data_IF_943428185300
#
_entry.id   IF_943428185300
#
_cell.length_a   1.000
_cell.length_b   1.000
_cell.length_c   1.000
_cell.angle_alpha   90.00
_cell.angle_beta   90.00
_cell.angle_gamma   90.00
#
_symmetry.space_group_name_H-M   'P 1'
#
loop_
_entity.id
_entity.type
_entity.pdbx_description
1 polymer ?
#
# COMPACT_ATOMS: atom_id res chain seq x y z
N UNK A 1 -3.63 -8.81 16.75
CA UNK A 1 -3.57 -9.06 15.03
C UNK A 1 -5.20 -9.31 14.79
N UNK A 2 -5.72 -8.38 13.71
CA UNK A 2 -7.01 -8.67 13.26
C UNK A 2 -7.06 -8.97 11.60
N UNK A 3 -7.44 -9.95 11.15
CA UNK A 3 -7.58 -10.38 9.75
C UNK A 3 -9.37 -9.83 9.57
N UNK A 4 -9.01 -9.00 8.10
CA UNK A 4 -10.22 -8.56 7.08
C UNK A 4 -11.34 -7.52 7.91
N UNK A 5 -11.64 -6.89 6.57
CA UNK A 5 -12.69 -6.47 7.34
C UNK A 5 -13.35 -5.24 8.25
N UNK A 6 -12.06 -4.66 9.13
CA UNK A 6 -12.17 -4.10 10.67
C UNK A 6 -12.71 -2.51 10.08
N UNK A 7 -14.00 -2.79 10.70
CA UNK A 7 -14.61 -0.68 10.38
C UNK A 7 -14.85 -0.02 12.11
N UNK A 8 -14.22 1.06 11.90
CA UNK A 8 -14.40 2.06 13.21
C UNK A 8 -13.71 1.17 14.17
N UNK A 9 -12.61 0.95 14.32
CA UNK A 9 -11.67 0.27 15.02
C UNK A 9 -10.32 1.65 15.41
N UNK A 10 -10.76 1.18 16.97
CA UNK A 10 -10.23 2.01 17.99
C UNK A 10 -9.00 1.46 18.26
N UNK A 11 -7.61 1.37 18.50
CA UNK A 11 -6.13 0.52 19.11
C UNK A 11 -5.82 1.74 19.89
N UNK A 12 -5.74 1.94 21.37
CA UNK A 12 -4.80 2.95 22.02
C UNK A 12 -4.44 2.44 23.07
N UNK A 13 -3.55 3.12 23.85
CA UNK A 13 -2.55 2.86 24.95
C UNK A 13 -2.14 1.46 25.54
N UNK A 14 -2.20 1.06 24.15
CA UNK A 14 -1.60 -0.49 24.01
C UNK A 14 -0.08 -0.03 24.82
N UNK A 15 0.42 -1.33 25.57
CA UNK A 15 1.83 -1.29 25.72
C UNK A 15 2.48 -2.88 25.19
N UNK A 16 3.45 -3.53 24.17
CA UNK A 16 3.64 -3.87 23.85
C UNK A 16 5.17 -4.42 23.74
N UNK A 17 5.63 -4.63 24.81
CA UNK A 17 6.89 -4.99 24.22
C UNK A 17 7.24 -6.80 24.22
N UNK A 18 7.73 -7.20 23.39
CA UNK A 18 8.51 -8.30 23.17
C UNK A 18 9.79 -8.28 23.29
N UNK A 19 10.19 -10.00 23.87
CA UNK A 19 11.24 -10.53 24.03
C UNK A 19 12.14 -10.74 23.04
N UNK A 20 11.25 -11.42 21.82
CA UNK A 20 12.06 -11.88 20.69
C UNK A 20 11.96 -11.54 19.44
N UNK A 21 12.61 -10.67 18.53
CA UNK A 21 11.96 -10.46 16.77
C UNK A 21 12.34 -11.09 16.14
N UNK A 22 11.33 -11.65 15.51
CA UNK A 22 11.27 -12.80 14.05
C UNK A 22 10.49 -12.03 13.27
N UNK A 23 10.43 -12.09 11.95
CA UNK A 23 10.33 -11.64 10.52
C UNK A 23 8.59 -11.69 10.76
N UNK A 24 8.02 -12.19 11.29
CA UNK A 24 6.42 -11.93 11.28
C UNK A 24 5.89 -12.28 12.93
N UNK A 25 6.60 -11.26 13.49
CA UNK A 25 6.34 -10.72 14.91
C UNK A 25 5.64 -9.45 14.64
N UNK A 26 4.56 -8.60 14.34
CA UNK A 26 3.93 -7.95 14.10
C UNK A 26 3.43 -7.18 15.36
N UNK A 27 3.93 -5.95 15.65
CA UNK A 27 3.26 -5.12 17.04
C UNK A 27 1.64 -5.23 16.56
N UNK A 28 0.81 -4.08 16.05
CA UNK A 28 -0.72 -3.74 16.05
C UNK A 28 -0.86 -3.67 14.71
N UNK A 29 -1.22 -5.18 13.91
CA UNK A 29 -1.77 -5.63 12.86
C UNK A 29 -3.37 -5.56 12.34
N UNK A 30 -3.03 -4.77 11.31
CA UNK A 30 -4.94 -4.97 10.02
C UNK A 30 -4.26 -5.90 9.32
N UNK A 31 -4.55 -6.98 9.01
CA UNK A 31 -4.14 -8.15 7.80
C UNK A 31 -5.26 -8.23 6.63
N UNK A 32 -5.45 -7.79 5.30
CA UNK A 32 -6.02 -8.21 4.73
C UNK A 32 -5.48 -9.21 3.47
N UNK A 33 -5.10 -10.17 3.50
CA UNK A 33 -5.35 -11.22 2.53
C UNK A 33 -6.58 -11.30 0.88
N UNK A 34 -6.44 -9.96 0.42
CA UNK A 34 -7.43 -10.54 -0.23
C UNK A 34 -7.37 -9.69 -1.85
N UNK A 35 -7.71 -10.35 -2.94
CA UNK A 35 -7.61 -10.37 -4.14
C UNK A 35 -8.42 -9.33 -4.77
N UNK A 36 -8.20 -8.32 -5.68
CA UNK A 36 -8.88 -7.09 -6.42
C UNK A 36 -8.94 -7.58 -7.80
N UNK A 37 -9.94 -7.27 -8.37
CA UNK A 37 -10.10 -7.52 -10.01
C UNK A 37 -10.49 -6.16 -10.44
N UNK A 38 -9.89 -5.63 -11.20
CA UNK A 38 -9.68 -4.64 -12.27
C UNK A 38 -10.98 -5.07 -13.22
N UNK A 39 -11.90 -3.89 -13.38
CA UNK A 39 -12.86 -3.68 -13.98
C UNK A 39 -12.87 -2.38 -14.84
N UNK A 40 -12.82 -2.52 -16.05
CA UNK A 40 -12.90 -1.37 -17.10
C UNK A 40 -14.34 -0.57 -17.22
N UNK A 41 -14.37 0.50 -17.19
CA UNK A 41 -15.74 0.79 -17.54
C UNK A 41 -16.26 0.95 -19.23
N UNK A 42 -16.86 0.65 -19.59
CA UNK A 42 -17.46 0.96 -21.12
C UNK A 42 -18.37 2.67 -21.09
N UNK A 43 -19.17 2.17 -20.21
CA UNK A 43 -20.58 3.24 -19.54
C UNK A 43 -20.82 3.24 -18.65
N UNK A 44 -20.73 4.47 -18.37
CA UNK A 44 -21.65 4.36 -16.75
C UNK A 44 -23.05 5.43 -16.66
N UNK A 45 -23.63 5.33 -15.29
CA UNK A 45 -24.90 6.44 -15.42
C UNK A 45 -25.56 5.87 -13.89
N UNK A 46 -25.72 7.48 -13.32
CA UNK A 46 -25.76 7.41 -11.89
C UNK A 46 -25.51 6.05 -10.65
N UNK A 47 -26.05 5.12 -10.92
CA UNK A 47 -25.62 4.18 -10.06
C UNK A 47 -25.42 2.44 -10.84
N UNK A 48 -25.57 2.77 -12.33
CA UNK A 48 -25.06 1.65 -12.90
C UNK A 48 -23.50 1.84 -13.82
N UNK A 49 -22.81 1.00 -14.30
CA UNK A 49 -21.30 0.49 -14.70
C UNK A 49 -21.65 -0.79 -15.45
N UNK A 50 -21.59 -0.18 -17.24
CA UNK A 50 -21.58 -1.45 -17.73
C UNK A 50 -19.84 -1.79 -18.32
N UNK A 51 -19.16 -3.18 -18.41
CA UNK A 51 -18.19 -3.52 -18.18
C UNK A 51 -17.74 -3.63 -19.94
N UNK A 52 -16.84 -3.08 -19.73
CA UNK A 52 -15.36 -3.39 -20.48
C UNK A 52 -14.96 -4.68 -20.54
N UNK A 53 -15.66 -5.77 -21.33
CA UNK A 53 -15.15 -7.39 -21.54
C UNK A 53 -13.67 -6.77 -22.07
N UNK A 54 -13.71 -6.09 -23.42
CA UNK A 54 -12.65 -6.58 -24.04
C UNK A 54 -11.05 -6.18 -23.84
N UNK A 55 -11.37 -4.98 -22.60
CA UNK A 55 -10.34 -4.73 -22.40
C UNK A 55 -9.98 -5.62 -20.64
N UNK A 56 -11.07 -5.76 -20.11
CA UNK A 56 -10.79 -6.44 -19.20
C UNK A 56 -9.78 -7.79 -19.49
N UNK A 57 -10.17 -8.29 -20.67
CA UNK A 57 -10.17 -9.80 -21.08
C UNK A 57 -8.02 -9.28 -22.03
N UNK A 58 -7.91 -8.21 -22.37
CA UNK A 58 -6.65 -7.91 -22.84
C UNK A 58 -5.67 -7.69 -21.41
N UNK A 59 -6.21 -6.63 -20.47
CA UNK A 59 -5.42 -6.57 -19.22
C UNK A 59 -4.69 -7.70 -19.06
N UNK A 60 -5.49 -9.26 -18.60
CA UNK A 60 -5.77 -10.55 -17.92
C UNK A 60 -4.44 -11.25 -18.92
N UNK A 61 -4.53 -11.15 -20.74
CA UNK A 61 -3.67 -11.61 -21.60
C UNK A 61 -2.48 -10.87 -21.57
N UNK A 62 -2.46 -9.62 -20.78
CA UNK A 62 -0.77 -8.89 -20.98
C UNK A 62 -0.12 -8.96 -19.24
N UNK A 63 -0.98 -9.14 -18.45
CA UNK A 63 -0.54 -9.04 -17.33
C UNK A 63 -0.82 -10.50 -16.41
N UNK A 64 -1.13 -11.84 -16.72
CA UNK A 64 -1.74 -13.01 -16.22
C UNK A 64 -3.00 -12.95 -15.89
N UNK A 65 -3.50 -13.72 -15.68
CA UNK A 65 -4.92 -14.40 -14.53
C UNK A 65 -4.83 -14.28 -13.62
N UNK A 66 -5.78 -13.77 -12.77
CA UNK A 66 -5.75 -14.14 -11.02
C UNK A 66 -6.80 -15.05 -10.81
N UNK A 67 -6.10 -15.90 -9.69
CA UNK A 67 -6.74 -16.81 -8.84
C UNK A 67 -8.23 -16.66 -8.69
N UNK A 68 -8.87 -15.53 -8.29
CA UNK A 68 -9.81 -15.34 -7.94
C UNK A 68 -10.64 -15.26 -9.15
N UNK A 69 -11.38 -16.71 -9.41
CA UNK A 69 -12.08 -17.22 -10.76
C UNK A 69 -13.53 -16.49 -10.63
N UNK A 70 -13.33 -15.44 -11.27
CA UNK A 70 -14.72 -14.54 -11.63
C UNK A 70 -15.21 -15.06 -12.77
N UNK A 71 -14.69 -16.10 -13.78
CA UNK A 71 -15.58 -17.13 -14.18
C UNK A 71 -15.86 -18.48 -13.78
N UNK A 72 -16.79 -18.98 -14.66
CA UNK A 72 -17.79 -20.04 -15.00
C UNK A 72 -16.38 -20.88 -14.94
N UNK A 73 -17.01 -22.39 -14.46
CA UNK A 73 -16.42 -23.67 -15.25
C UNK A 73 -16.51 -23.80 -16.41
N UNK A 74 -17.29 -23.04 -17.36
CA UNK A 74 -17.19 -22.99 -19.02
C UNK A 74 -16.18 -21.54 -19.35
N UNK A 75 -15.28 -21.38 -18.33
CA UNK A 75 -14.52 -19.86 -18.55
C UNK A 75 -15.39 -18.82 -19.01
N UNK A 76 -16.15 -18.71 -19.18
CA UNK A 76 -16.96 -17.61 -19.04
C UNK A 76 -17.35 -16.66 -18.12
N UNK A 77 -17.12 -15.06 -18.27
CA UNK A 77 -17.27 -14.10 -17.13
C UNK A 77 -18.74 -14.48 -16.73
N UNK A 78 -18.51 -14.73 -14.93
CA UNK A 78 -19.63 -14.66 -13.78
C UNK A 78 -19.26 -13.49 -12.87
N UNK A 79 -20.15 -12.24 -13.58
CA UNK A 79 -19.54 -11.04 -12.65
C UNK A 79 -20.85 -11.51 -11.22
N UNK A 80 -21.84 -12.66 -11.45
CA UNK A 80 -23.02 -12.36 -10.05
C UNK A 80 -21.84 -12.46 -9.04
N UNK A 81 -21.22 -12.70 -9.07
CA UNK A 81 -19.85 -13.06 -7.91
C UNK A 81 -19.66 -11.89 -7.42
N UNK A 82 -19.67 -11.00 -7.98
CA UNK A 82 -19.15 -9.36 -6.95
C UNK A 82 -20.41 -8.63 -5.93
N UNK A 83 -21.75 -9.53 -6.39
CA UNK A 83 -22.70 -8.60 -5.65
C UNK A 83 -22.54 -9.19 -3.60
N UNK A 84 -22.37 -7.66 -3.26
CA UNK A 84 -22.07 -7.54 -2.02
C UNK A 84 -20.58 -7.19 -1.67
N UNK A 85 -19.95 -7.41 -2.99
CA UNK A 85 -18.23 -6.41 -3.03
C UNK A 85 -18.07 -5.46 -2.77
N UNK A 86 -17.36 -4.69 -2.13
CA UNK A 86 -16.91 -3.46 -2.38
C UNK A 86 -16.41 -2.95 -3.33
N UNK A 87 -16.34 -1.99 -4.71
CA UNK A 87 -15.14 -1.24 -5.49
C UNK A 87 -15.21 0.09 -5.43
N UNK A 88 -13.94 -0.16 -5.65
CA UNK A 88 -13.26 1.71 -5.49
C UNK A 88 -12.36 1.41 -6.96
N UNK A 89 -13.08 3.31 -7.57
CA UNK A 89 -12.92 3.75 -8.02
C UNK A 89 -10.85 4.07 -8.19
N UNK A 90 -10.16 3.56 -8.79
CA UNK A 90 -8.15 3.19 -8.82
C UNK A 90 -8.36 4.33 -9.74
N UNK A 91 -8.61 4.50 -11.04
CA UNK A 91 -8.57 5.42 -11.85
C UNK A 91 -9.43 6.24 -13.01
N UNK A 92 -9.20 7.53 -13.45
CA UNK A 92 -10.06 8.52 -13.87
C UNK A 92 -10.91 9.28 -12.94
N UNK A 93 -11.88 9.79 -13.58
CA UNK A 93 -13.53 10.54 -13.03
C UNK A 93 -13.82 10.17 -11.81
N UNK A 94 -13.65 10.16 -10.45
CA UNK A 94 -14.01 10.02 -9.59
C UNK A 94 -13.41 8.92 -8.65
N UNK A 95 -12.07 9.44 -8.95
CA UNK A 95 -10.93 8.50 -7.83
C UNK A 95 -11.26 8.27 -6.39
N UNK A 96 -10.59 7.75 -5.90
CA UNK A 96 -10.86 7.16 -4.68
C UNK A 96 -12.55 6.87 -4.36
N UNK A 97 -13.56 7.27 -4.81
CA UNK A 97 -14.74 6.96 -4.53
C UNK A 97 -14.62 5.55 -4.44
N UNK A 98 -15.87 4.52 -3.24
CA UNK A 98 -16.30 3.86 -3.39
C UNK A 98 -17.42 3.53 -2.88
N UNK A 99 -18.18 2.06 -3.46
CA UNK A 99 -19.79 1.75 -3.28
C UNK A 99 -19.81 0.41 -3.26
N UNK A 100 -21.04 -0.15 -3.24
CA UNK A 100 -21.15 -1.99 -3.31
C UNK A 100 -22.11 -2.13 -3.72
N UNK A 101 -22.13 -3.13 -5.10
CA UNK A 101 -22.67 -3.88 -6.27
C UNK A 101 -23.46 -4.24 -5.55
N UNK A 102 -24.76 -4.01 -5.76
CA UNK A 102 -25.94 -4.34 -4.97
C UNK A 102 -26.99 -5.64 -6.08
N UNK A 103 -26.26 -5.03 -7.52
CA UNK A 103 -27.27 -6.04 -8.65
C UNK A 103 -26.30 -6.39 -9.73
N UNK A 104 -26.51 -7.66 -10.07
CA UNK A 104 -25.53 -7.31 -11.65
C UNK A 104 -26.41 -8.09 -12.12
N UNK A 105 -26.23 -7.71 -14.11
CA UNK A 105 -27.17 -8.07 -15.42
C UNK A 105 -26.58 -8.26 -16.23
N UNK A 106 -25.27 -9.58 -16.37
CA UNK A 106 -24.37 -9.49 -17.26
C UNK A 106 -23.33 -8.82 -17.36
N UNK A 107 -22.84 -8.25 -18.01
CA UNK A 107 -21.90 -7.13 -18.26
C UNK A 107 -22.28 -5.67 -16.86
N UNK A 108 -23.49 -5.73 -16.55
CA UNK A 108 -24.02 -4.63 -16.01
C UNK A 108 -24.18 -4.74 -14.65
N UNK A 109 -23.03 -3.77 -13.88
CA UNK A 109 -22.96 -3.67 -12.16
C UNK A 109 -24.23 -2.32 -11.90
N UNK A 110 -24.96 -2.97 -11.09
CA UNK A 110 -25.82 -1.79 -10.37
C UNK A 110 -25.40 -1.72 -8.80
N UNK A 111 -25.15 -0.39 -8.62
CA UNK A 111 -24.25 -0.55 -7.05
C UNK A 111 -26.04 0.37 -6.53
N UNK A 112 -25.63 0.55 -4.60
CA UNK A 112 -26.16 0.71 -3.79
C UNK A 112 -26.66 2.00 -3.86
N UNK A 113 -25.89 3.24 -3.49
CA UNK A 113 -26.10 4.48 -4.35
C UNK A 113 -25.54 5.23 -5.36
N UNK A 114 -26.04 6.39 -6.09
CA UNK A 114 -25.68 7.14 -6.99
C UNK A 114 -23.89 6.95 -6.73
N UNK A 115 -23.55 7.41 -7.89
CA UNK A 115 -22.11 7.81 -7.75
C UNK A 115 -22.28 9.51 -7.49
N UNK A 116 -21.27 9.93 -6.68
CA UNK A 116 -21.93 11.45 -6.12
C UNK A 116 -20.75 12.09 -7.63
N UNK A 117 -19.56 11.31 -8.34
CA UNK A 117 -19.09 11.80 -9.54
C UNK A 117 -19.15 10.23 -10.54
N UNK A 118 -20.01 10.65 -11.29
CA UNK A 118 -20.04 9.13 -12.34
C UNK A 118 -18.95 9.01 -13.33
N UNK A 119 -18.57 7.71 -12.70
CA UNK A 119 -17.27 7.13 -13.73
C UNK A 119 -17.63 7.39 -15.25
N UNK A 120 -16.44 7.32 -15.47
CA UNK A 120 -16.71 7.35 -17.47
C UNK A 120 -15.29 6.53 -17.82
N UNK A 121 -15.61 6.47 -19.24
CA UNK A 121 -14.95 4.93 -19.84
C UNK A 121 -12.79 5.35 -19.76
N UNK A 122 -12.25 6.36 -19.20
CA UNK A 122 -11.17 6.32 -18.57
C UNK A 122 -10.68 5.77 -17.15
N UNK A 123 -12.20 5.39 -16.70
CA UNK A 123 -11.99 5.09 -15.33
C UNK A 123 -12.06 3.96 -15.05
N UNK A 124 -11.00 3.50 -14.19
CA UNK A 124 -10.53 2.05 -13.56
C UNK A 124 -11.36 1.59 -12.78
N UNK A 125 -12.49 0.68 -12.28
CA UNK A 125 -13.02 0.19 -11.10
C UNK A 125 -12.24 -1.10 -10.53
N UNK A 126 -12.43 -1.34 -8.75
CA UNK A 126 -11.74 -2.28 -8.37
C UNK A 126 -12.32 -2.99 -7.64
N UNK A 127 -12.69 -4.16 -8.10
CA UNK A 127 -13.93 -4.95 -6.65
C UNK A 127 -12.65 -5.51 -5.75
N UNK A 128 -13.26 -5.25 -4.53
CA UNK A 128 -12.34 -6.17 -3.59
C UNK A 128 -13.08 -7.50 -2.90
N UNK A 129 -12.28 -8.47 -2.63
CA UNK A 129 -12.67 -9.77 -2.33
C UNK A 129 -13.17 -9.59 -1.16
N UNK A 130 -12.31 -9.05 -0.35
CA UNK A 130 -13.30 -8.48 1.22
C UNK A 130 -13.24 -6.98 1.25
N UNK A 131 -14.01 -6.50 2.36
CA UNK A 131 -14.06 -5.46 2.56
C UNK A 131 -13.00 -4.71 3.50
N UNK A 132 -12.43 -3.73 2.89
CA UNK A 132 -11.30 -2.61 3.48
C UNK A 132 -11.22 -2.56 4.13
N UNK A 133 -9.90 -2.02 5.29
CA UNK A 133 -10.37 -1.47 6.88
C UNK A 133 -10.90 -0.22 6.55
N UNK A 134 -11.53 0.29 7.52
CA UNK A 134 -12.46 1.75 7.21
C UNK A 134 -12.38 2.51 8.89
N UNK A 135 -11.88 3.38 8.97
CA UNK A 135 -11.64 4.24 10.07
C UNK A 135 -10.96 3.34 11.03
N UNK A 136 -9.76 3.13 10.85
CA UNK A 136 -9.01 3.00 11.68
C UNK A 136 -8.23 3.60 12.71
N UNK A 137 -8.03 4.22 14.12
CA UNK A 137 -7.15 4.53 14.48
C UNK A 137 -6.55 4.01 16.02
N UNK A 138 -4.87 4.06 15.29
CA UNK A 138 -3.83 3.80 16.59
C UNK A 138 -3.39 4.63 16.92
N UNK A 139 -3.66 4.87 18.28
CA UNK A 139 -3.16 6.12 19.16
C UNK A 139 -2.47 5.42 20.46
N UNK A 140 -1.83 6.46 20.75
CA UNK A 140 -0.49 6.77 22.25
C UNK A 140 -0.26 4.90 22.54
N UNK A 141 -0.30 4.39 21.55
CA UNK A 141 0.81 2.95 21.91
C UNK A 141 1.98 3.51 22.07
N UNK A 142 2.62 1.77 22.93
CA UNK A 142 3.93 1.85 23.42
C UNK A 142 4.68 0.58 22.73
N UNK A 143 5.58 0.85 21.32
CA UNK A 143 5.56 -0.72 20.89
C UNK A 143 7.13 -0.93 20.55
N UNK A 144 7.63 -1.93 21.11
CA UNK A 144 9.15 -2.41 21.36
C UNK A 144 9.41 -3.76 20.76
N UNK A 145 10.23 -3.51 20.30
CA UNK A 145 10.84 -5.23 19.63
C UNK A 145 10.21 -5.97 19.13
N UNK A 146 9.55 -4.90 18.19
CA UNK A 146 8.82 -6.19 16.85
C UNK A 146 9.34 -6.00 15.49
N UNK A 147 8.57 -6.76 14.32
CA UNK A 147 8.63 -6.65 13.11
C UNK A 147 8.20 -5.01 12.70
N UNK A 148 7.08 -5.14 11.94
CA UNK A 148 6.45 -3.86 11.58
C UNK A 148 5.45 -3.21 13.30
N UNK A 149 5.69 -2.18 13.83
CA UNK A 149 5.22 -1.93 14.85
C UNK A 149 3.59 -1.64 14.84
N UNK A 150 3.45 -0.77 13.38
CA UNK A 150 2.00 -0.63 12.64
C UNK A 150 1.97 -0.70 12.01
N UNK A 151 0.86 -1.75 11.33
CA UNK A 151 0.67 -2.07 9.73
C UNK A 151 -1.05 -2.32 9.56
N UNK A 152 -0.75 -1.76 8.77
CA UNK A 152 -2.00 -2.17 7.51
C UNK A 152 -1.72 -3.20 6.18
N UNK A 153 -1.51 -4.21 6.57
CA UNK A 153 -1.14 -4.86 4.64
C UNK A 153 -2.48 -5.53 4.44
N UNK A 154 -2.58 -4.88 3.35
CA UNK A 154 -3.37 -5.24 1.76
C UNK A 154 -4.19 -3.80 1.92
N UNK A 155 -5.95 -3.73 2.00
CA UNK A 155 -6.40 -2.55 2.03
C UNK A 155 -6.75 -1.62 3.13
N UNK A 156 -6.67 -0.31 3.44
CA UNK A 156 -7.11 0.20 4.18
C UNK A 156 -7.78 2.11 3.70
N UNK A 157 -8.77 2.36 4.34
CA UNK A 157 -9.08 3.70 3.87
C UNK A 157 -9.25 4.67 5.18
N UNK A 158 -8.94 5.92 5.05
CA UNK A 158 -9.12 6.86 6.35
C UNK A 158 -8.58 6.26 7.67
N UNK A 159 -7.31 5.92 7.69
CA UNK A 159 -6.47 5.30 8.81
C UNK A 159 -5.84 6.08 9.58
N UNK A 160 -5.53 6.70 10.89
CA UNK A 160 -4.89 7.49 11.51
C UNK A 160 -3.68 6.51 12.38
N UNK A 161 -2.31 7.07 12.37
CA UNK A 161 -1.76 6.30 13.18
C UNK A 161 -1.35 7.60 13.95
N UNK A 162 -1.73 7.88 15.21
CA UNK A 162 -1.38 9.20 15.87
C UNK A 162 -0.85 9.54 17.46
N UNK A 163 0.54 9.56 17.16
CA UNK A 163 1.00 9.99 18.87
C UNK A 163 1.64 8.49 19.34
N UNK A 164 1.83 7.53 18.76
CA UNK A 164 2.65 6.17 19.11
C UNK A 164 4.22 6.52 19.16
N UNK A 165 4.09 5.80 20.10
CA UNK A 165 5.89 5.81 20.52
C UNK A 165 6.46 4.15 20.09
N UNK A 166 7.24 4.13 19.16
CA UNK A 166 7.85 2.65 18.69
C UNK A 166 9.53 2.53 18.63
N UNK A 167 9.89 1.96 19.10
CA UNK A 167 11.39 1.83 19.73
C UNK A 167 12.00 0.12 19.16
N UNK A 168 13.23 0.51 18.18
CA UNK A 168 13.89 -0.80 18.09
C UNK A 168 12.45 -1.79 17.07
N UNK A 169 12.23 -1.04 15.98
CA UNK A 169 11.05 -1.91 14.88
C UNK A 169 11.33 -1.43 13.95
N UNK A 170 10.05 -2.74 12.89
CA UNK A 170 10.34 -2.12 11.56
C UNK A 170 9.13 -1.37 11.49
N UNK A 171 8.76 -1.25 10.40
CA UNK A 171 7.87 0.26 9.47
C UNK A 171 6.45 0.25 10.41
N UNK A 172 6.11 1.46 10.67
CA UNK A 172 4.46 2.22 11.20
C UNK A 172 4.66 2.67 9.73
N UNK A 173 3.18 2.14 8.87
CA UNK A 173 2.41 2.49 7.74
C UNK A 173 2.03 1.41 7.11
N UNK A 174 1.82 0.89 5.80
CA UNK A 174 1.27 0.39 4.99
C UNK A 174 1.71 -0.69 4.19
N UNK A 175 1.71 -1.79 3.99
CA UNK A 175 2.39 -2.85 3.24
C UNK A 175 1.14 -3.43 2.14
N UNK A 176 1.42 -3.97 0.92
CA UNK A 176 0.46 -4.21 0.06
C UNK A 176 1.69 -5.71 -0.96
N UNK A 177 0.71 -6.44 -1.39
CA UNK A 177 1.69 -8.01 -2.67
C UNK A 177 0.61 -7.63 -3.73
N UNK A 178 1.66 -7.37 -4.66
CA UNK A 178 1.52 -7.21 -6.02
C UNK A 178 0.98 -8.98 -6.73
N UNK A 179 0.19 -8.81 -6.78
CA UNK A 179 0.13 -10.08 -7.65
C UNK A 179 -0.63 -9.88 -9.22
N UNK A 180 0.24 -10.92 -10.02
CA UNK A 180 0.03 -11.24 -11.79
C UNK A 180 -1.71 -10.62 -11.67
N UNK A 181 -1.84 -10.11 -13.07
CA UNK A 181 -3.50 -10.10 -13.29
C UNK A 181 -4.30 -9.20 -12.08
N UNK A 182 -3.93 -8.50 -11.44
CA UNK A 182 -4.29 -7.86 -9.91
C UNK A 182 -3.86 -6.61 -10.06
N UNK A 183 -5.28 -5.64 -9.41
CA UNK A 183 -4.92 -3.94 -9.29
C UNK A 183 -4.21 -4.11 -7.69
N UNK A 184 -2.65 -3.75 -8.10
CA UNK A 184 -1.95 -3.45 -6.76
C UNK A 184 -2.66 -2.25 -6.23
N UNK A 185 -2.37 -1.79 -5.00
CA UNK A 185 -2.48 -0.81 -3.97
C UNK A 185 -3.24 -0.85 -2.63
N UNK A 186 -3.95 0.32 -2.17
CA UNK A 186 -4.91 0.44 -1.81
C UNK A 186 -4.82 0.45 -0.12
N UNK A 187 -4.27 1.98 0.09
CA UNK A 187 -4.14 2.75 1.15
C UNK A 187 -4.20 4.21 1.32
N UNK A 188 -5.32 4.58 1.27
CA UNK A 188 -5.77 5.58 0.87
C UNK A 188 -6.36 6.57 2.54
N UNK A 189 -6.45 7.99 2.03
CA UNK A 189 -6.74 8.84 3.51
C UNK A 189 -6.04 8.20 4.63
N UNK A 190 -4.63 8.22 4.42
CA UNK A 190 -3.86 7.93 6.10
C UNK A 190 -3.43 9.19 6.36
N UNK A 191 -2.88 8.96 7.69
CA UNK A 191 -1.98 9.93 8.56
C UNK A 191 -1.67 9.31 9.27
N UNK A 192 -0.08 9.42 9.32
CA UNK A 192 0.90 9.24 10.30
C UNK A 192 1.46 10.21 11.15
N UNK A 193 0.62 10.68 11.88
CA UNK A 193 1.38 12.11 12.78
C UNK A 193 1.66 11.85 14.20
N UNK A 194 2.18 12.73 14.67
CA UNK A 194 2.77 12.89 16.33
C UNK A 194 3.47 11.73 16.63
N UNK A 195 4.00 11.02 15.45
CA UNK A 195 4.94 9.55 16.07
C UNK A 195 6.28 9.84 17.02
N UNK A 196 6.72 9.01 17.76
CA UNK A 196 8.01 8.86 18.23
C UNK A 196 8.26 7.59 17.77
N UNK A 197 9.18 7.39 16.96
CA UNK A 197 9.93 6.53 15.95
C UNK A 197 11.71 6.52 16.49
N UNK A 198 11.92 5.30 17.34
CA UNK A 198 13.20 5.43 18.14
C UNK A 198 14.02 4.02 17.32
N UNK A 199 15.33 4.24 16.62
CA UNK A 199 16.41 2.89 16.53
C UNK A 199 15.02 2.13 15.54
N UNK A 200 14.99 2.74 14.55
CA UNK A 200 14.16 2.08 13.40
C UNK A 200 15.15 1.05 12.70
N UNK A 201 14.82 -0.37 12.83
CA UNK A 201 15.82 -1.08 11.92
C UNK A 201 15.71 -1.56 10.81
N UNK A 202 16.54 -1.32 9.86
CA UNK A 202 16.95 -1.30 8.62
C UNK A 202 17.03 -3.43 8.06
N UNK A 203 16.92 -4.07 7.14
CA UNK A 203 16.89 -5.21 6.69
C UNK A 203 18.61 -5.51 6.74
N UNK A 204 19.16 -6.02 7.84
CA UNK A 204 20.37 -6.70 7.45
C UNK A 204 20.45 -8.06 6.80
N UNK A 205 20.62 -7.92 5.79
CA UNK A 205 20.63 -9.82 5.14
C UNK A 205 21.72 -10.42 5.72
N UNK A 206 23.14 -10.30 6.39
CA UNK A 206 24.08 -10.71 6.91
C UNK A 206 24.05 -11.05 8.37
N UNK A 207 23.11 -10.87 9.20
CA UNK A 207 22.46 -10.85 10.42
C UNK A 207 21.74 -12.31 10.80
N UNK A 208 20.76 -12.49 9.48
CA UNK A 208 19.67 -13.51 9.83
C UNK A 208 19.76 -14.44 9.01
N UNK A 209 20.20 -15.21 8.46
CA UNK A 209 19.37 -16.66 7.28
C UNK A 209 19.06 -17.79 8.21
N UNK A 210 18.16 -18.16 7.42
CA UNK A 210 17.13 -18.11 6.65
C UNK A 210 16.20 -16.67 6.44
N UNK A 211 15.83 -17.07 7.95
CA UNK A 211 14.55 -16.04 8.47
C UNK A 211 14.36 -14.85 8.17
N UNK A 212 15.39 -13.58 8.18
CA UNK A 212 15.35 -12.35 8.52
C UNK A 212 14.44 -11.72 7.49
N UNK A 213 13.56 -11.41 7.25
CA UNK A 213 12.81 -10.67 6.48
C UNK A 213 12.24 -9.76 7.42
N UNK A 214 13.19 -8.44 7.50
CA UNK A 214 12.84 -7.45 7.96
C UNK A 214 12.26 -6.50 7.12
N UNK A 215 10.95 -5.71 7.85
CA UNK A 215 10.10 -4.37 7.32
C UNK A 215 11.40 -3.12 7.94
N UNK A 216 11.62 -2.26 7.14
CA UNK A 216 12.90 -1.47 7.47
C UNK A 216 11.79 -1.18 8.66
N UNK A 217 12.77 0.21 9.90
CA UNK A 217 11.82 0.78 10.91
C UNK A 217 11.94 2.12 10.25
N UNK A 218 10.69 2.09 9.41
CA UNK A 218 10.37 3.99 8.61
C UNK A 218 9.05 3.96 8.52
N UNK A 219 8.39 5.12 8.49
CA UNK A 219 7.23 5.50 7.71
C UNK A 219 7.52 5.41 6.45
N UNK A 220 6.61 4.37 5.87
CA UNK A 220 6.48 4.25 4.78
C UNK A 220 5.29 3.23 3.94
N UNK A 221 5.00 3.12 2.81
CA UNK A 221 4.25 1.98 1.86
C UNK A 221 5.32 1.25 1.47
N UNK A 222 4.92 -0.35 2.36
CA UNK A 222 6.13 -1.04 1.41
C UNK A 222 5.45 -2.14 0.43
N UNK A 223 5.54 -2.16 -0.57
CA UNK A 223 5.29 -3.24 -1.98
C UNK A 223 6.04 -4.17 -1.91
N UNK A 224 5.42 -5.89 -1.57
CA UNK A 224 6.49 -6.31 -2.25
C UNK A 224 5.28 -7.06 -3.78
N UNK A 225 6.70 -7.95 -4.62
CA UNK A 225 5.86 -8.37 -5.63
C UNK A 225 6.00 -9.83 -5.60
N UNK A 226 5.09 -10.40 -6.43
CA UNK A 226 4.73 -11.65 -6.20
C UNK A 226 5.70 -12.29 -7.42
N UNK A 227 5.82 -13.64 -7.50
CA UNK A 227 6.65 -14.61 -8.44
C UNK A 227 5.86 -14.22 -9.95
N UNK A 228 6.60 -13.73 -11.01
CA UNK A 228 5.93 -13.49 -12.41
C UNK A 228 4.46 -12.59 -12.60
N UNK A 229 4.79 -11.26 -10.89
CA UNK A 229 4.16 -9.97 -11.83
C UNK A 229 4.90 -9.45 -12.65
N UNK A 230 4.71 -9.40 -14.18
CA UNK A 230 4.82 -8.22 -15.02
C UNK A 230 4.25 -7.18 -15.53
N UNK A 231 3.54 -6.54 -14.80
CA UNK A 231 2.88 -5.30 -14.23
C UNK A 231 1.62 -5.33 -13.77
N UNK A 232 0.50 -4.39 -14.02
CA UNK A 232 -0.61 -4.38 -13.52
C UNK A 232 -0.97 -3.27 -12.79
N UNK A 233 -2.40 -2.92 -12.69
CA UNK A 233 -3.37 -1.34 -12.63
C UNK A 233 -2.52 -1.34 -11.29
N UNK A 234 -2.32 0.16 -10.72
CA UNK A 234 -2.28 0.48 -9.23
C UNK A 234 -2.71 1.63 -8.53
N UNK A 235 -3.20 1.37 -7.36
CA UNK A 235 -3.22 2.69 -6.43
C UNK A 235 -3.28 2.81 -4.89
N UNK A 236 -1.64 2.88 -5.29
CA UNK A 236 -0.77 3.13 -4.28
C UNK A 236 -1.10 3.62 -2.87
N UNK A 237 -0.58 5.14 -2.84
CA UNK A 237 -1.38 6.11 -1.72
C UNK A 237 -2.45 7.50 -2.78
N UNK A 238 -3.43 7.24 -2.09
CA UNK A 238 -4.02 8.08 -1.79
C UNK A 238 -4.09 9.55 -0.68
N UNK A 239 -3.82 11.03 -0.69
CA UNK A 239 -3.74 11.68 0.16
C UNK A 239 -3.56 10.72 1.40
N UNK A 240 -2.28 10.74 1.85
CA UNK A 240 -1.45 10.42 2.56
C UNK A 240 -0.60 11.39 3.12
N UNK A 241 -0.78 12.15 4.36
CA UNK A 241 -0.11 12.71 5.16
C UNK A 241 0.61 12.42 6.28
N UNK A 242 2.18 12.81 6.29
CA UNK A 242 3.48 12.20 7.10
C UNK A 242 3.46 13.47 8.07
N UNK A 243 3.08 14.13 9.07
CA UNK A 243 3.38 14.71 9.29
C UNK A 243 3.92 15.01 11.20
N UNK A 244 4.59 15.96 11.84
CA UNK A 244 5.32 16.18 13.25
C UNK A 244 5.32 14.78 13.37
N UNK A 245 6.37 14.02 13.16
CA UNK A 245 6.94 12.98 13.45
C UNK A 245 8.21 13.66 14.15
N UNK A 246 8.45 12.53 15.46
CA UNK A 246 9.70 12.61 15.40
C UNK A 246 10.49 10.93 14.96
N UNK A 247 11.78 11.22 14.17
CA UNK A 247 12.85 10.21 13.87
C UNK A 247 13.78 9.95 14.77
N UNK A 248 14.46 9.20 14.80
CA UNK A 248 15.92 8.89 15.41
C UNK A 248 16.50 8.13 15.66
N UNK A 249 17.70 7.80 15.99
CA UNK A 249 18.72 6.60 15.54
C UNK A 249 18.01 5.88 14.29
N UNK A 250 18.88 6.12 13.38
CA UNK A 250 18.94 5.36 11.94
C UNK A 250 16.80 5.00 11.80
N UNK A 251 16.37 6.13 12.12
CA UNK A 251 14.89 5.87 11.53
C UNK A 251 14.98 7.09 10.03
N UNK A 252 13.86 6.54 9.22
CA UNK A 252 13.91 7.33 7.80
C UNK A 252 12.02 7.59 7.72
N UNK A 253 11.71 8.43 6.55
CA UNK A 253 10.86 7.95 5.73
C UNK A 253 10.94 8.04 4.82
N UNK A 254 10.34 7.12 4.17
CA UNK A 254 10.30 6.51 2.81
C UNK A 254 8.99 6.05 2.23
N UNK A 255 9.38 7.01 1.18
CA UNK A 255 8.41 6.11 -0.13
C UNK A 255 8.70 5.85 -1.68
N UNK A 256 8.93 4.75 -1.80
CA UNK A 256 9.67 4.57 -2.89
C UNK A 256 8.72 3.43 -3.45
N UNK A 257 9.60 3.22 -4.54
CA UNK A 257 8.37 1.89 -5.86
C UNK A 257 8.85 0.39 -5.48
N UNK A 258 8.35 -0.64 -6.09
CA UNK A 258 8.10 -1.48 -5.87
C UNK A 258 9.22 -2.57 -5.28
N UNK A 259 9.81 -3.14 -4.50
CA UNK A 259 10.42 -4.42 -4.72
C UNK A 259 10.43 -5.16 -5.24
N UNK A 260 11.23 -5.19 -6.68
CA UNK A 260 11.06 -6.30 -7.35
C UNK A 260 11.83 -7.47 -7.23
N UNK A 261 11.64 -8.54 -7.58
CA UNK A 261 12.54 -9.95 -7.47
C UNK A 261 12.99 -10.77 -8.52
N UNK A 262 12.86 -9.58 -9.25
CA UNK A 262 13.37 -10.13 -10.84
C UNK A 262 14.75 -10.77 -11.40
N UNK A 263 15.12 -11.61 -12.20
CA UNK A 263 16.06 -12.09 -12.55
C UNK A 263 17.82 -10.57 -12.94
N UNK A 264 16.32 -9.74 -13.92
CA UNK A 264 16.50 -8.68 -14.38
C UNK A 264 17.74 -7.65 -13.34
N UNK A 265 17.30 -7.96 -12.09
CA UNK A 265 17.55 -7.11 -10.87
C UNK A 265 18.35 -7.29 -10.05
N UNK A 266 18.12 -8.54 -10.08
CA UNK A 266 19.60 -9.36 -9.42
C UNK A 266 20.92 -8.90 -10.13
N UNK A 267 20.51 -8.51 -11.94
CA UNK A 267 21.62 -8.48 -12.94
C UNK A 267 21.97 -6.62 -12.76
N UNK A 268 20.79 -5.93 -12.62
CA UNK A 268 21.53 -4.43 -12.20
C UNK A 268 21.91 -4.11 -10.93
N UNK A 269 21.64 -4.99 -10.08
CA UNK A 269 22.13 -5.27 -8.69
C UNK A 269 23.57 -5.47 -8.39
N UNK A 270 23.92 -6.54 -9.60
CA UNK A 270 25.07 -6.81 -9.92
C UNK A 270 26.28 -5.74 -10.88
N UNK A 271 25.35 -5.42 -11.67
CA UNK A 271 26.32 -4.42 -12.54
C UNK A 271 26.29 -2.76 -11.65
N UNK A 272 25.45 -2.79 -10.74
CA UNK A 272 25.96 -1.02 -10.56
C UNK A 272 25.37 -1.01 -8.88
N UNK A 273 25.96 -1.85 -8.05
CA UNK A 273 25.93 -1.91 -6.23
C UNK A 273 25.63 -0.12 -6.12
N UNK A 274 25.67 0.70 -6.33
CA UNK A 274 25.45 2.07 -6.12
C UNK A 274 24.07 2.68 -6.03
N UNK A 275 23.05 1.85 -6.81
CA UNK A 275 21.52 2.12 -7.00
C UNK A 275 21.21 1.52 -6.44
N UNK A 276 21.59 0.69 -4.97
CA UNK A 276 21.22 -0.31 -3.79
C UNK A 276 21.34 1.47 -3.09
N UNK A 277 19.97 1.87 -2.90
CA UNK A 277 19.78 3.11 -1.67
C UNK A 277 19.93 2.44 -0.40
N UNK A 278 20.83 2.47 0.63
CA UNK A 278 21.08 2.07 1.99
C UNK A 278 21.55 0.71 1.63
N UNK A 279 21.26 0.00 2.62
CA UNK A 279 21.87 -2.17 3.42
C UNK A 279 21.09 -2.10 3.04
N UNK A 280 19.80 -2.05 1.82
CA UNK A 280 18.89 -3.27 1.21
C UNK A 280 17.81 -2.35 0.55
N UNK A 281 18.22 -2.63 -1.08
CA UNK A 281 17.01 -2.98 -1.89
C UNK A 281 16.36 -1.64 -2.80
N UNK A 282 16.14 -0.80 -2.94
CA UNK A 282 15.55 0.12 -4.07
C UNK A 282 15.67 -0.51 -5.28
N UNK A 283 14.63 -1.61 -5.76
CA UNK A 283 14.76 -1.43 -7.56
C UNK A 283 13.17 -0.55 -7.91
N UNK A 284 13.64 0.54 -8.13
CA UNK A 284 12.72 1.38 -9.60
C UNK A 284 11.82 0.23 -10.15
N UNK A 285 10.65 0.08 -10.01
CA UNK A 285 9.74 -0.84 -10.74
C UNK A 285 8.93 0.22 -11.27
N UNK A 286 9.22 1.59 -11.69
CA UNK A 286 8.11 2.56 -12.23
C UNK A 286 7.93 1.68 -13.43
N UNK A 287 6.55 1.70 -13.87
CA UNK A 287 6.03 2.48 -15.00
C UNK A 287 6.65 4.06 -15.35
N UNK A 288 7.46 4.37 -15.75
CA UNK A 288 7.55 5.90 -15.54
C UNK A 288 6.58 6.81 -15.89
N UNK A 289 5.92 5.67 -16.81
CA UNK A 289 4.66 6.29 -17.57
C UNK A 289 3.23 6.43 -16.41
N UNK A 290 3.50 6.23 -15.80
CA UNK A 290 2.18 5.97 -14.53
C UNK A 290 2.68 6.92 -13.93
N UNK A 291 2.30 8.35 -13.80
CA UNK A 291 2.29 9.03 -12.66
C UNK A 291 1.71 9.36 -11.09
N UNK A 292 0.41 8.37 -11.51
CA UNK A 292 -0.82 8.27 -10.42
C UNK A 292 -1.09 7.13 -9.58
N UNK A 293 -0.11 6.56 -9.40
CA UNK A 293 0.04 5.69 -8.50
C UNK A 293 0.05 6.23 -7.20
N UNK A 294 0.90 7.03 -6.96
CA UNK A 294 1.17 8.36 -5.64
C UNK A 294 0.21 9.21 -5.38
N UNK A 295 -0.42 9.90 -5.25
CA UNK A 295 -1.66 10.86 -5.54
C UNK A 295 -1.58 11.54 -3.75
N UNK A 296 -1.30 12.95 -3.47
CA UNK A 296 -1.44 13.67 -2.75
C UNK A 296 -0.72 13.23 -1.85
N UNK A 297 0.57 13.00 -1.32
CA UNK A 297 1.61 12.73 -0.42
C UNK A 297 2.27 14.09 0.22
N UNK A 298 1.56 14.10 1.25
CA UNK A 298 2.34 15.43 1.90
C UNK A 298 3.34 14.86 3.68
N UNK A 299 4.79 15.73 2.97
CA UNK A 299 6.21 15.11 4.42
C UNK A 299 5.96 16.52 5.33
N UNK A 300 5.29 16.72 5.91
CA UNK A 300 5.50 17.99 6.96
C UNK A 300 6.22 18.41 8.63
N UNK A 301 6.23 19.38 8.71
CA UNK A 301 6.86 19.34 9.78
C UNK A 301 7.81 17.88 10.94
N UNK A 302 8.06 17.09 10.14
CA UNK A 302 9.23 16.26 10.50
C UNK A 302 10.30 16.54 11.51
N UNK A 303 10.93 16.04 12.19
CA UNK A 303 12.14 16.26 12.81
C UNK A 303 12.74 14.34 12.75
N UNK A 304 14.15 14.71 12.36
CA UNK A 304 15.05 13.60 11.91
C UNK A 304 16.26 14.03 12.57
N UNK A 305 15.96 13.02 13.01
CA UNK A 305 17.74 12.41 14.10
C UNK A 305 18.74 11.87 14.18
N UNK A 306 19.76 11.78 13.72
CA UNK A 306 20.92 11.06 14.34
C UNK A 306 20.31 9.37 12.93
N UNK A 307 20.43 10.01 12.16
CA UNK A 307 19.96 8.54 10.89
C UNK A 307 20.89 9.15 9.24
N UNK A 308 21.53 7.63 9.42
CA UNK A 308 21.91 7.97 7.71
C UNK A 308 20.94 8.31 6.63
N UNK A 309 19.78 8.21 6.49
CA UNK A 309 18.70 8.77 5.65
C UNK A 309 17.81 9.86 6.55
N UNK A 310 17.74 10.59 6.16
CA UNK A 310 16.51 11.73 6.17
C UNK A 310 15.04 10.78 5.50
N UNK A 311 14.77 11.86 4.51
CA UNK A 311 13.53 11.31 3.56
C UNK A 311 14.12 10.90 2.24
N UNK A 312 13.46 9.52 1.91
CA UNK A 312 14.09 9.31 0.38
C UNK A 312 12.52 8.75 -0.49
N UNK A 313 12.51 9.59 -1.32
CA UNK A 313 11.15 9.52 -2.33
C UNK A 313 12.05 8.86 -3.62
N UNK A 314 11.18 8.01 -4.50
CA UNK A 314 11.42 7.26 -5.56
C UNK A 314 11.35 8.11 -6.87
N UNK A 315 11.89 8.20 -7.73
CA UNK A 315 11.86 9.88 -8.71
C UNK A 315 10.47 9.81 -9.60
N UNK A 316 9.19 8.49 -9.08
CA UNK A 316 8.44 8.80 -9.84
C UNK A 316 7.10 9.03 -8.63
N UNK A 317 7.84 9.58 -7.37
CA UNK A 317 6.89 9.71 -6.03
C UNK A 317 6.53 11.48 -6.13
N UNK A 318 5.26 11.91 -6.23
CA UNK A 318 4.71 13.34 -6.13
C UNK A 318 4.81 13.84 -4.79
N UNK A 319 5.27 14.46 -4.22
CA UNK A 319 5.49 14.69 -2.52
C UNK A 319 4.92 16.19 -2.59
N UNK A 320 4.25 16.68 -1.52
CA UNK A 320 4.63 18.18 -0.96
C UNK A 320 5.33 17.78 0.25
N UNK A 321 6.58 18.51 -0.05
CA UNK A 321 7.50 18.32 1.34
C UNK A 321 8.02 19.74 2.04
N UNK A 322 8.10 19.74 3.08
CA UNK A 322 7.96 21.51 3.94
C UNK A 322 8.49 21.52 5.19
N UNK A 323 9.10 22.20 5.80
CA UNK A 323 9.40 22.17 7.13
C UNK A 323 9.88 21.54 8.05
N UNK A 324 10.48 20.43 7.31
CA UNK A 324 11.37 19.38 7.96
C UNK A 324 12.56 19.83 8.70
N UNK A 325 12.75 19.21 9.97
CA UNK A 325 13.89 19.25 10.65
C UNK A 325 15.04 18.48 10.39
N UNK A 326 15.93 18.58 10.24
CA UNK A 326 17.71 17.46 10.17
C UNK A 326 18.29 17.77 10.77
N UNK A 327 18.77 16.57 11.76
CA UNK A 327 19.81 16.71 12.82
C UNK A 327 20.45 15.55 12.68
N UNK A 328 22.13 15.90 12.45
CA UNK A 328 23.13 14.87 12.52
C UNK A 328 22.27 13.89 11.36
N UNK A 329 21.93 14.15 10.14
CA UNK A 329 21.35 13.31 8.84
C UNK A 329 22.01 13.49 7.72
N UNK A 330 23.03 12.10 7.67
CA UNK A 330 24.41 11.74 6.76
C UNK A 330 23.61 12.25 4.92
N UNK A 331 22.35 11.28 4.64
CA UNK A 331 21.58 11.64 3.36
C UNK A 331 20.33 12.13 3.39
N UNK A 332 19.66 13.28 2.34
CA UNK A 332 18.08 13.09 1.87
C UNK A 332 18.28 12.90 0.22
N UNK A 333 17.21 12.28 0.20
CA UNK A 333 16.60 12.54 -1.74
C UNK A 333 15.70 12.65 -1.64
N UNK A 334 15.37 13.64 -2.63
CA UNK A 334 14.16 14.10 -3.14
C UNK A 334 13.87 13.74 -4.57
#
# INVERSE_FOLDING_TARGET
WMMYGGNNIFIARNELVRQFWVSDCEGLLGHMWGYRIPLYVKLADQNKVILDIDKIEAYWVKYGKPDWQIRNEKGEYDFSLLKGNEVQIFKGRGLGLVNEVQKVSGDCLTFKKPWNTVPDSESLLVAHEFLAYRNVVFTKNIIEDTGPAIMIWGHGHECIMDGNSVARTGLIGTYCVLVPGMAGGGCHFFQIINNIIDQGRVRNIVQHPPGGRYAGGYITTFYSVYDGYSGGEGLHNVGYIVRNNLLMNDSTIRFGNYKGNTQEQKNIIEKDPSRVYGDGFVVEMTDENNPYEHLGLVIEENTIRDSKYGILLGSNVLAVVRANGFDNVEKCCF
#
